data_IF_736112610563
#
_entry.id   IF_736112610563
#
_cell.length_a   1.000
_cell.length_b   1.000
_cell.length_c   1.000
_cell.angle_alpha   90.00
_cell.angle_beta   90.00
_cell.angle_gamma   90.00
#
_symmetry.space_group_name_H-M   'P 1'
#
loop_
_entity.id
_entity.type
_entity.pdbx_description
1 polymer ?
#
# COMPACT_ATOMS: atom_id res chain seq x y z
N UNK A 1 39.28 -2.67 -47.19
CA UNK A 1 38.51 -3.86 -46.15
C UNK A 1 37.64 -4.69 -46.64
N UNK A 2 37.87 -6.02 -47.08
CA UNK A 2 36.57 -6.90 -47.43
C UNK A 2 35.55 -7.09 -46.86
N UNK A 3 34.54 -7.61 -47.26
CA UNK A 3 34.35 -8.56 -48.54
C UNK A 3 32.76 -8.69 -48.38
N UNK A 4 31.82 -9.15 -49.87
CA UNK A 4 31.19 -9.66 -50.52
C UNK A 4 31.19 -10.86 -50.30
N UNK A 5 29.78 -11.46 -49.97
CA UNK A 5 28.62 -11.25 -50.98
C UNK A 5 28.45 -12.97 -51.27
N UNK A 6 28.05 -13.83 -51.08
CA UNK A 6 26.64 -14.60 -52.05
C UNK A 6 27.61 -16.35 -51.80
N UNK A 7 26.55 -17.13 -51.39
CA UNK A 7 25.46 -18.07 -51.84
C UNK A 7 26.24 -18.66 -53.17
N UNK A 8 26.72 -20.23 -52.99
CA UNK A 8 26.25 -21.34 -53.69
C UNK A 8 26.14 -22.69 -53.28
N UNK A 9 25.39 -23.43 -53.37
CA UNK A 9 25.11 -25.23 -53.31
C UNK A 9 24.73 -25.19 -54.73
N UNK A 10 25.44 -26.00 -55.52
CA UNK A 10 25.06 -27.75 -55.10
C UNK A 10 25.88 -28.72 -56.35
N UNK A 11 25.47 -30.19 -55.73
CA UNK A 11 25.58 -31.55 -56.34
C UNK A 11 26.57 -32.43 -55.85
N UNK A 12 25.85 -33.79 -55.27
CA UNK A 12 25.77 -34.96 -56.05
C UNK A 12 27.40 -35.43 -56.54
N UNK A 13 28.31 -36.74 -55.89
CA UNK A 13 28.75 -37.86 -57.19
C UNK A 13 28.72 -39.01 -56.24
N UNK A 14 28.80 -39.98 -56.75
CA UNK A 14 28.72 -41.49 -56.07
C UNK A 14 29.72 -42.42 -56.58
N UNK A 15 29.85 -43.46 -55.56
CA UNK A 15 30.12 -44.43 -55.34
C UNK A 15 31.83 -44.98 -55.46
N UNK A 16 32.32 -46.32 -55.66
CA UNK A 16 32.12 -47.09 -54.30
C UNK A 16 33.60 -48.01 -53.81
N UNK A 17 33.42 -48.75 -53.04
CA UNK A 17 34.12 -50.39 -53.73
C UNK A 17 33.81 -51.37 -52.96
N UNK A 18 33.72 -52.34 -53.20
CA UNK A 18 33.38 -54.07 -52.69
C UNK A 18 34.35 -55.12 -52.44
N UNK A 19 34.70 -55.53 -52.01
CA UNK A 19 34.96 -57.34 -51.60
C UNK A 19 34.44 -58.23 -50.65
N UNK A 20 34.92 -59.76 -50.64
CA UNK A 20 34.48 -60.39 -50.89
C UNK A 20 34.99 -61.55 -49.37
N UNK A 21 33.77 -62.16 -48.75
CA UNK A 21 33.53 -63.36 -48.10
C UNK A 21 34.50 -64.12 -47.74
N UNK A 22 35.17 -65.56 -47.08
CA UNK A 22 33.67 -66.60 -46.75
C UNK A 22 33.48 -67.68 -45.50
N UNK A 23 32.56 -68.08 -46.17
CA UNK A 23 32.05 -69.83 -45.25
C UNK A 23 31.89 -69.46 -43.78
N UNK A 24 31.12 -70.42 -43.21
CA UNK A 24 30.47 -71.76 -42.96
C UNK A 24 28.83 -71.73 -42.44
N UNK A 25 28.40 -73.27 -43.08
CA UNK A 25 27.49 -73.82 -42.15
C UNK A 25 27.53 -74.53 -41.53
N UNK A 26 26.54 -74.95 -40.39
CA UNK A 26 25.72 -76.35 -40.56
C UNK A 26 24.01 -76.51 -40.07
N UNK A 27 23.22 -77.59 -40.53
CA UNK A 27 22.70 -78.54 -40.86
C UNK A 27 21.13 -78.12 -39.44
N UNK A 28 19.90 -78.71 -39.91
CA UNK A 28 18.79 -78.89 -39.83
C UNK A 28 18.17 -79.22 -38.28
N UNK A 29 17.32 -78.86 -37.53
CA UNK A 29 16.42 -79.16 -37.18
C UNK A 29 15.02 -78.95 -37.65
N UNK A 30 13.82 -80.38 -37.41
CA UNK A 30 13.12 -80.28 -37.90
C UNK A 30 11.43 -80.23 -37.13
N UNK A 31 10.69 -79.89 -37.46
CA UNK A 31 9.32 -80.07 -36.70
C UNK A 31 8.35 -79.06 -36.56
N UNK A 32 7.71 -78.43 -37.57
CA UNK A 32 6.42 -78.18 -37.33
C UNK A 32 5.67 -78.10 -38.87
N UNK A 33 4.69 -78.01 -39.24
CA UNK A 33 4.12 -78.47 -40.65
C UNK A 33 3.98 -76.62 -41.31
N UNK A 34 5.27 -76.94 -42.20
CA UNK A 34 4.92 -75.51 -43.09
C UNK A 34 3.61 -75.71 -43.86
N UNK A 35 2.74 -74.83 -43.60
CA UNK A 35 1.89 -74.46 -44.82
C UNK A 35 3.03 -73.39 -45.46
N UNK A 36 2.61 -73.72 -46.53
CA UNK A 36 3.59 -73.29 -48.28
C UNK A 36 2.38 -71.93 -48.88
N UNK A 37 2.12 -71.32 -47.85
CA UNK A 37 1.27 -69.88 -48.37
C UNK A 37 1.83 -69.57 -49.83
N UNK A 38 0.94 -69.54 -51.01
CA UNK A 38 0.79 -68.90 -52.27
C UNK A 38 1.42 -67.60 -52.09
N UNK A 39 2.14 -66.78 -53.31
CA UNK A 39 2.86 -65.47 -52.96
C UNK A 39 1.37 -64.87 -53.46
N UNK A 40 0.83 -65.16 -53.86
CA UNK A 40 -1.04 -64.32 -53.96
C UNK A 40 -1.29 -64.18 -52.39
N UNK A 41 -1.67 -65.44 -51.61
CA UNK A 41 -2.49 -65.31 -50.17
C UNK A 41 -1.18 -64.64 -49.86
N UNK A 42 -0.31 -64.52 -49.74
CA UNK A 42 0.90 -63.61 -49.35
C UNK A 42 0.72 -62.33 -49.04
N UNK A 43 0.61 -61.90 -50.45
CA UNK A 43 0.30 -60.37 -51.17
C UNK A 43 -1.34 -60.27 -50.84
N UNK A 44 -1.73 -61.02 -50.58
CA UNK A 44 -3.71 -60.59 -50.10
C UNK A 44 -3.44 -60.37 -48.35
N UNK A 45 -2.15 -60.96 -47.91
CA UNK A 45 -2.63 -61.15 -46.24
C UNK A 45 -1.74 -59.76 -45.84
N UNK A 46 -0.56 -59.51 -46.25
CA UNK A 46 0.16 -58.18 -46.37
C UNK A 46 -0.93 -57.03 -46.64
N UNK A 47 -1.69 -57.10 -48.37
CA UNK A 47 -2.42 -55.98 -48.38
C UNK A 47 -3.23 -55.24 -47.29
N UNK A 48 -4.10 -56.36 -47.10
CA UNK A 48 -5.19 -56.42 -45.92
C UNK A 48 -4.84 -55.65 -44.66
N UNK A 49 -3.68 -56.15 -44.33
CA UNK A 49 -2.96 -55.61 -42.74
C UNK A 49 -2.49 -54.48 -43.28
N UNK A 50 -2.26 -53.57 -44.06
CA UNK A 50 -1.89 -52.52 -44.73
C UNK A 50 -2.87 -51.57 -44.89
N UNK A 51 -3.60 -52.27 -45.16
CA UNK A 51 -5.15 -51.17 -45.38
C UNK A 51 -5.44 -51.21 -43.51
N UNK A 52 -5.57 -51.85 -43.06
CA UNK A 52 -5.88 -52.18 -41.41
C UNK A 52 -5.12 -50.94 -41.08
N UNK A 53 -3.93 -51.41 -40.81
CA UNK A 53 -2.58 -50.17 -40.60
C UNK A 53 -3.10 -48.75 -41.14
N UNK A 54 -3.60 -48.49 -42.46
CA UNK A 54 -3.74 -46.99 -42.91
C UNK A 54 -4.98 -46.68 -42.41
N UNK A 55 -6.03 -47.33 -41.93
CA UNK A 55 -7.01 -46.93 -41.51
C UNK A 55 -7.20 -46.49 -40.00
N UNK A 56 -6.15 -47.72 -39.20
CA UNK A 56 -6.11 -47.76 -37.63
C UNK A 56 -5.36 -46.13 -37.24
N UNK A 57 -4.26 -45.86 -38.22
CA UNK A 57 -3.45 -44.86 -38.47
C UNK A 57 -4.24 -43.42 -38.77
N UNK A 58 -5.16 -43.43 -39.76
CA UNK A 58 -6.01 -42.18 -39.90
C UNK A 58 -6.81 -41.49 -39.15
N UNK A 59 -7.06 -42.67 -38.47
CA UNK A 59 -8.12 -43.05 -37.12
C UNK A 59 -7.21 -42.08 -35.69
N UNK A 60 -6.04 -42.41 -35.69
CA UNK A 60 -5.05 -42.41 -34.69
C UNK A 60 -5.19 -40.80 -35.06
N UNK A 61 -4.74 -40.41 -35.94
CA UNK A 61 -4.17 -39.19 -36.57
C UNK A 61 -5.36 -38.02 -36.51
N UNK A 62 -6.42 -38.52 -36.46
CA UNK A 62 -8.12 -38.06 -36.61
C UNK A 62 -7.66 -37.60 -35.17
N UNK A 63 -8.05 -38.46 -34.48
CA UNK A 63 -7.94 -38.09 -32.90
C UNK A 63 -6.99 -37.27 -32.59
N UNK A 64 -6.02 -37.15 -32.71
CA UNK A 64 -4.74 -36.32 -32.28
C UNK A 64 -5.16 -35.28 -32.76
N UNK A 65 -4.76 -34.90 -34.02
CA UNK A 65 -5.30 -33.59 -34.31
C UNK A 65 -6.86 -33.01 -33.65
N UNK A 66 -7.73 -33.50 -33.51
CA UNK A 66 -9.09 -33.47 -32.48
C UNK A 66 -8.59 -32.85 -31.27
N UNK A 67 -7.57 -33.53 -30.69
CA UNK A 67 -6.91 -33.12 -29.03
C UNK A 67 -6.23 -31.89 -29.29
N UNK A 68 -5.18 -32.06 -30.28
CA UNK A 68 -4.41 -30.80 -30.22
C UNK A 68 -5.28 -29.52 -30.29
N UNK A 69 -6.23 -29.73 -31.20
CA UNK A 69 -6.90 -28.74 -31.55
C UNK A 69 -8.12 -28.33 -30.03
N UNK A 70 -8.29 -29.07 -29.45
CA UNK A 70 -9.13 -29.16 -28.05
C UNK A 70 -8.18 -28.18 -27.27
N UNK A 71 -7.08 -29.49 -27.06
CA UNK A 71 -5.82 -28.25 -25.88
C UNK A 71 -5.75 -27.21 -26.28
N UNK A 72 -5.29 -26.93 -27.90
CA UNK A 72 -4.79 -25.55 -28.02
C UNK A 72 -6.05 -24.55 -27.41
N UNK A 73 -7.83 -24.82 -27.81
CA UNK A 73 -8.55 -23.70 -27.85
C UNK A 73 -8.88 -23.60 -26.17
N UNK A 74 -8.57 -24.73 -25.49
CA UNK A 74 -8.36 -24.84 -23.66
C UNK A 74 -7.34 -23.89 -22.92
N UNK A 75 -6.04 -24.25 -24.04
CA UNK A 75 -4.99 -23.32 -23.56
C UNK A 75 -5.31 -21.59 -23.88
N UNK A 76 -5.76 -21.68 -25.20
CA UNK A 76 -6.14 -19.71 -25.51
C UNK A 76 -7.17 -19.29 -24.96
N UNK A 77 -8.36 -20.09 -24.62
CA UNK A 77 -9.60 -19.66 -23.68
C UNK A 77 -8.49 -19.34 -22.49
N UNK A 78 -8.30 -20.52 -21.70
CA UNK A 78 -7.46 -20.27 -20.23
C UNK A 78 -6.98 -18.94 -20.20
N UNK A 79 -5.83 -19.05 -21.28
CA UNK A 79 -4.94 -17.62 -21.39
C UNK A 79 -5.43 -16.40 -21.89
N UNK A 80 -6.69 -16.39 -22.07
CA UNK A 80 -7.51 -15.21 -22.18
C UNK A 80 -8.54 -15.13 -20.88
N UNK A 81 -9.06 -16.26 -20.48
CA UNK A 81 -9.53 -15.61 -19.57
C UNK A 81 -8.79 -15.66 -18.28
N UNK A 82 -7.65 -16.47 -17.72
CA UNK A 82 -6.53 -15.76 -16.67
C UNK A 82 -6.40 -14.33 -16.64
N UNK A 83 -6.33 -14.17 -17.90
CA UNK A 83 -5.74 -12.46 -18.16
C UNK A 83 -6.78 -11.34 -17.78
N UNK A 84 -7.88 -11.93 -18.51
CA UNK A 84 -9.18 -11.16 -18.01
C UNK A 84 -9.74 -11.33 -16.80
N UNK A 85 -9.80 -12.55 -16.17
CA UNK A 85 -9.54 -12.17 -14.38
C UNK A 85 -8.89 -11.87 -13.94
N UNK A 86 -7.69 -11.69 -14.23
CA UNK A 86 -6.36 -11.06 -13.39
C UNK A 86 -6.85 -9.25 -13.86
N UNK A 87 -6.88 -8.96 -14.77
CA UNK A 87 -6.88 -7.62 -15.50
C UNK A 87 -8.24 -6.65 -14.42
N UNK A 88 -9.56 -7.87 -14.63
CA UNK A 88 -10.78 -7.68 -13.41
C UNK A 88 -10.40 -7.81 -11.96
N UNK A 89 -9.20 -8.41 -11.55
CA UNK A 89 -8.82 -9.09 -10.23
C UNK A 89 -8.18 -6.92 -9.48
N UNK A 90 -7.35 -6.60 -10.52
CA UNK A 90 -6.53 -5.94 -10.89
C UNK A 90 -7.18 -4.30 -10.69
N UNK A 91 -8.39 -4.05 -11.41
CA UNK A 91 -9.15 -3.02 -11.53
C UNK A 91 -10.25 -3.16 -10.02
N UNK A 92 -10.49 -4.24 -9.61
CA UNK A 92 -10.92 -4.17 -8.23
C UNK A 92 -10.37 -3.94 -7.84
N UNK A 93 -8.97 -4.65 -7.04
CA UNK A 93 -8.40 -3.78 -6.26
C UNK A 93 -8.37 -2.50 -6.06
N UNK A 94 -7.80 -2.02 -7.63
CA UNK A 94 -7.69 -0.55 -7.63
C UNK A 94 -8.59 -0.13 -7.00
N UNK A 95 -9.89 0.15 -7.43
CA UNK A 95 -11.37 0.22 -6.93
C UNK A 95 -11.58 0.88 -5.50
N UNK A 96 -10.88 -0.42 -5.14
CA UNK A 96 -11.01 -0.48 -4.01
C UNK A 96 -10.06 0.29 -2.72
N UNK A 97 -9.13 0.26 -3.44
CA UNK A 97 -7.81 1.12 -2.77
C UNK A 97 -8.34 2.94 -2.72
N UNK A 98 -8.87 2.91 -4.29
CA UNK A 98 -9.42 4.67 -4.41
C UNK A 98 -10.56 4.65 -3.30
N UNK A 99 -11.62 3.77 -3.40
CA UNK A 99 -12.65 3.68 -2.88
C UNK A 99 -11.63 4.24 -0.94
N UNK A 100 -10.88 3.44 -0.90
CA UNK A 100 -10.52 3.18 0.19
C UNK A 100 -9.89 4.79 1.15
N UNK A 101 -9.09 5.34 -0.13
CA UNK A 101 -8.26 6.52 0.41
C UNK A 101 -9.14 7.81 -0.09
N UNK A 102 -10.51 7.70 -0.72
CA UNK A 102 -11.42 8.77 -0.41
C UNK A 102 -11.72 8.50 0.63
N UNK A 103 -12.44 7.72 1.28
CA UNK A 103 -13.05 7.57 2.83
C UNK A 103 -12.34 8.03 3.72
N UNK A 104 -10.78 7.13 3.20
CA UNK A 104 -9.80 7.78 4.45
C UNK A 104 -10.08 9.79 4.72
N UNK A 105 -10.04 9.85 3.17
CA UNK A 105 -9.61 11.84 2.98
C UNK A 105 -10.71 12.10 3.58
N UNK A 106 -12.40 11.66 3.57
CA UNK A 106 -13.53 12.23 3.76
C UNK A 106 -13.55 11.92 5.52
N UNK A 107 -13.09 11.17 5.92
CA UNK A 107 -13.37 11.02 7.40
C UNK A 107 -11.99 12.16 8.01
N UNK A 108 -11.43 12.06 7.40
CA UNK A 108 -10.00 13.44 8.27
C UNK A 108 -10.92 14.87 7.86
N UNK A 109 -11.51 14.90 6.90
CA UNK A 109 -12.42 16.14 6.40
C UNK A 109 -13.28 16.42 7.51
N UNK A 110 -14.02 15.51 7.58
CA UNK A 110 -14.95 15.14 8.73
C UNK A 110 -14.58 15.63 9.54
N UNK A 111 -13.53 15.45 10.72
CA UNK A 111 -12.84 15.01 11.33
C UNK A 111 -12.44 16.25 11.72
N UNK A 112 -11.99 17.27 10.93
CA UNK A 112 -10.90 18.44 10.69
C UNK A 112 -12.18 19.65 11.21
N UNK A 113 -13.34 19.48 10.24
CA UNK A 113 -14.90 20.48 10.36
C UNK A 113 -15.33 20.22 11.94
N UNK A 114 -15.32 18.96 12.30
CA UNK A 114 -15.98 18.95 13.70
C UNK A 114 -14.29 19.46 15.03
N UNK A 115 -14.11 19.51 14.88
CA UNK A 115 -12.89 20.08 15.62
C UNK A 115 -12.47 21.30 15.47
N UNK A 116 -12.95 22.11 14.45
CA UNK A 116 -12.52 23.22 14.30
C UNK A 116 -14.34 24.21 14.62
N UNK A 117 -15.34 23.31 14.57
CA UNK A 117 -16.66 23.43 15.08
C UNK A 117 -16.43 23.50 16.67
N UNK A 118 -15.83 22.48 17.14
CA UNK A 118 -15.72 22.15 18.92
C UNK A 118 -15.00 23.64 19.36
N UNK A 119 -14.28 24.67 18.16
CA UNK A 119 -13.13 25.51 18.71
C UNK A 119 -12.00 25.19 19.22
N UNK A 120 -11.38 23.87 18.68
CA UNK A 120 -9.89 23.23 18.60
C UNK A 120 -9.03 23.17 17.53
N UNK A 121 -7.87 24.16 17.35
CA UNK A 121 -7.44 24.68 16.19
C UNK A 121 -5.81 23.44 16.18
N UNK A 122 -6.17 22.02 15.96
CA UNK A 122 -4.93 21.09 15.85
C UNK A 122 -4.44 21.13 14.20
N UNK A 123 -3.51 20.79 14.35
CA UNK A 123 -2.65 20.99 13.05
C UNK A 123 -3.16 19.52 12.13
N UNK A 124 -2.91 19.68 11.18
CA UNK A 124 -3.34 19.08 9.77
C UNK A 124 -3.03 17.67 10.38
N UNK A 125 -1.58 17.32 10.91
CA UNK A 125 -0.75 16.32 10.74
C UNK A 125 -1.17 15.14 11.81
N UNK A 126 -1.55 16.19 13.03
CA UNK A 126 -2.27 15.79 14.08
C UNK A 126 -4.02 15.24 14.15
N UNK A 127 -4.66 15.60 12.92
CA UNK A 127 -6.03 15.46 12.88
C UNK A 127 -5.89 13.33 12.51
N UNK A 128 -5.37 12.77 12.67
CA UNK A 128 -5.35 11.35 12.29
C UNK A 128 -5.73 10.94 13.87
N UNK A 129 -5.06 11.31 14.95
CA UNK A 129 -5.48 10.89 16.23
C UNK A 129 -6.95 10.93 16.69
N UNK A 130 -7.50 11.96 15.93
CA UNK A 130 -9.14 11.96 16.16
C UNK A 130 -9.68 11.27 15.34
N UNK A 131 -9.64 10.51 13.99
CA UNK A 131 -10.49 10.19 12.90
C UNK A 131 -10.55 8.75 14.21
N UNK A 132 -11.58 8.16 14.02
CA UNK A 132 -12.13 7.06 14.28
C UNK A 132 -13.37 6.77 13.25
N UNK A 133 -14.03 5.02 13.75
CA UNK A 133 -14.26 4.13 12.35
C UNK A 133 -15.93 4.87 12.51
N UNK A 134 -16.66 5.83 13.37
CA UNK A 134 -17.64 6.51 13.00
C UNK A 134 -17.61 8.24 13.34
N UNK A 135 -18.44 8.79 12.88
CA UNK A 135 -18.30 10.33 13.05
C UNK A 135 -19.03 10.45 14.56
N UNK A 136 -19.85 10.20 15.28
CA UNK A 136 -20.62 9.86 16.46
C UNK A 136 -19.25 9.82 17.43
N UNK A 137 -18.56 8.71 17.36
CA UNK A 137 -17.57 8.28 18.01
C UNK A 137 -15.99 9.28 18.09
N UNK A 138 -15.98 10.17 17.04
CA UNK A 138 -15.20 10.78 16.80
C UNK A 138 -15.76 12.24 17.53
N UNK A 139 -16.97 12.70 17.40
CA UNK A 139 -17.27 13.70 18.18
C UNK A 139 -17.60 13.71 19.78
N UNK A 140 -17.59 12.10 20.28
CA UNK A 140 -17.14 12.00 21.65
C UNK A 140 -15.92 12.32 22.17
N UNK A 141 -15.21 11.57 21.56
CA UNK A 141 -13.97 11.87 21.85
C UNK A 141 -13.36 13.11 21.81
N UNK A 142 -13.59 13.97 20.15
CA UNK A 142 -13.36 15.52 20.70
C UNK A 142 -13.83 16.35 22.14
N UNK A 143 -14.88 15.90 22.68
CA UNK A 143 -15.80 16.32 23.61
C UNK A 143 -14.98 16.32 24.97
N UNK A 144 -14.20 15.07 25.33
CA UNK A 144 -13.77 14.17 26.07
C UNK A 144 -12.22 14.90 26.46
N UNK A 145 -11.65 14.81 25.43
CA UNK A 145 -10.72 15.80 24.76
C UNK A 145 -10.35 16.78 25.60
N UNK A 146 -11.46 17.74 24.92
CA UNK A 146 -12.22 19.27 25.03
C UNK A 146 -12.06 19.44 26.98
N UNK A 147 -12.64 17.96 27.29
CA UNK A 147 -12.60 19.00 28.89
C UNK A 147 -12.23 18.36 29.68
N UNK A 148 -11.09 17.32 29.29
CA UNK A 148 -9.70 17.19 29.88
C UNK A 148 -8.52 18.08 29.68
N UNK A 149 -8.56 18.57 28.66
CA UNK A 149 -7.50 19.57 28.72
C UNK A 149 -7.94 21.09 29.52
N UNK A 150 -8.85 21.24 29.89
CA UNK A 150 -9.76 22.49 30.38
C UNK A 150 -9.49 22.29 31.93
N UNK A 151 -9.62 20.80 32.34
CA UNK A 151 -9.43 20.36 33.80
C UNK A 151 -7.85 20.77 34.16
N UNK A 152 -7.13 20.04 32.99
CA UNK A 152 -5.92 20.03 33.37
C UNK A 152 -5.01 20.92 33.31
N UNK A 153 -5.48 22.44 32.45
CA UNK A 153 -5.42 23.82 32.10
C UNK A 153 -5.76 24.16 33.69
N UNK A 154 -6.72 24.32 34.42
CA UNK A 154 -7.45 24.92 34.86
C UNK A 154 -6.47 24.70 36.32
N UNK A 155 -5.77 22.77 36.58
CA UNK A 155 -5.45 22.36 37.89
C UNK A 155 -3.98 23.23 37.54
N UNK A 156 -3.55 23.40 36.72
CA UNK A 156 -1.83 24.24 36.39
C UNK A 156 -2.32 25.12 36.55
N UNK A 157 -3.31 26.17 36.59
CA UNK A 157 -3.61 27.63 36.75
C UNK A 157 -3.50 27.79 38.21
N UNK A 158 -4.47 26.59 38.79
CA UNK A 158 -4.44 26.65 40.18
C UNK A 158 -3.74 26.31 40.98
N UNK A 159 -2.35 25.00 40.64
CA UNK A 159 -1.26 25.01 41.36
C UNK A 159 -0.27 26.41 40.79
N UNK A 160 -0.11 27.12 39.62
CA UNK A 160 0.53 28.17 39.06
C UNK A 160 0.54 29.62 40.19
N UNK A 161 -0.84 29.46 40.63
CA UNK A 161 -1.93 30.76 41.57
C UNK A 161 -1.64 30.07 42.65
N UNK A 162 -1.70 29.14 43.21
CA UNK A 162 -1.42 28.60 44.83
C UNK A 162 -0.17 28.91 45.14
N UNK A 163 0.99 28.68 44.22
CA UNK A 163 2.07 29.26 44.29
C UNK A 163 2.30 30.33 44.16
N UNK A 164 2.58 31.30 45.30
CA UNK A 164 2.57 32.40 45.13
C UNK A 164 4.02 33.19 45.07
N UNK A 165 4.31 33.29 43.69
CA UNK A 165 4.62 34.01 42.73
C UNK A 165 4.26 34.99 42.32
N UNK A 166 3.93 35.94 43.30
CA UNK A 166 3.45 36.96 42.36
C UNK A 166 4.16 37.72 41.48
N UNK A 167 3.64 37.88 40.54
CA UNK A 167 4.41 38.25 39.16
C UNK A 167 5.63 39.44 39.36
N UNK A 168 6.92 39.27 39.28
CA UNK A 168 7.81 40.60 39.61
C UNK A 168 7.51 41.21 37.99
N UNK A 169 6.55 42.05 38.40
CA UNK A 169 6.59 43.04 37.42
C UNK A 169 7.61 44.00 37.77
N UNK A 170 8.37 44.55 37.01
CA UNK A 170 9.73 44.97 37.02
C UNK A 170 9.79 45.93 37.77
N UNK A 171 10.32 45.46 39.09
CA UNK A 171 10.69 46.63 40.00
C UNK A 171 11.75 47.64 39.34
N UNK A 172 11.54 48.57 38.88
CA UNK A 172 12.18 49.75 38.96
C UNK A 172 12.26 50.09 40.49
N UNK A 173 13.72 50.18 41.22
CA UNK A 173 13.36 49.93 42.47
C UNK A 173 13.13 51.53 43.36
N UNK A 174 13.06 52.38 42.23
CA UNK A 174 12.03 53.71 42.64
C UNK A 174 10.79 53.82 42.38
N UNK A 175 10.12 53.71 43.74
CA UNK A 175 8.59 54.44 43.67
C UNK A 175 7.80 53.31 43.74
N UNK A 176 7.16 52.40 45.03
CA UNK A 176 6.10 52.13 45.27
C UNK A 176 6.24 53.01 46.86
N UNK A 177 5.25 54.18 46.82
CA UNK A 177 4.55 54.54 48.12
C UNK A 177 3.95 53.49 49.06
N UNK A 178 4.35 52.52 49.36
CA UNK A 178 3.88 51.62 50.36
C UNK A 178 2.59 52.24 50.98
N UNK A 179 0.83 52.18 50.92
CA UNK A 179 -0.01 52.50 51.38
C UNK A 179 0.44 52.24 53.25
N UNK A 180 1.53 51.72 53.35
CA UNK A 180 1.11 51.41 55.04
C UNK A 180 1.96 52.72 55.62
N UNK A 181 2.46 53.94 54.88
CA UNK A 181 2.65 55.21 56.05
C UNK A 181 1.41 56.09 56.03
N UNK A 182 1.81 56.45 57.07
CA UNK A 182 0.28 57.46 56.91
C UNK A 182 1.18 59.21 57.12
N UNK A 183 0.47 59.85 56.64
CA UNK A 183 1.16 60.96 55.86
C UNK A 183 1.95 61.86 56.44
N UNK A 184 2.05 61.61 57.81
CA UNK A 184 3.35 62.12 58.70
C UNK A 184 4.16 61.30 58.67
N UNK A 185 4.24 59.97 58.01
CA UNK A 185 5.62 59.18 57.97
C UNK A 185 5.89 58.98 57.22
N UNK A 186 5.50 59.91 55.66
CA UNK A 186 6.15 60.09 54.74
C UNK A 186 6.84 61.54 54.55
N UNK A 187 7.94 61.27 53.82
CA UNK A 187 9.18 61.92 53.45
C UNK A 187 8.69 63.07 52.76
N UNK A 188 8.94 64.36 52.72
CA UNK A 188 8.64 65.72 51.75
C UNK A 188 8.83 65.37 50.17
N UNK A 189 9.60 64.38 50.12
CA UNK A 189 10.09 63.66 48.26
C UNK A 189 8.77 63.05 47.93
N UNK A 190 8.71 61.57 49.24
CA UNK A 190 7.74 60.81 49.22
C UNK A 190 5.92 61.51 48.99
N UNK A 191 5.71 62.66 49.80
CA UNK A 191 4.52 63.29 49.82
C UNK A 191 4.02 64.44 48.52
N UNK A 192 5.38 64.86 48.18
CA UNK A 192 5.76 65.36 45.97
C UNK A 192 5.55 64.52 45.32
N UNK A 193 6.14 63.27 45.41
CA UNK A 193 5.83 62.24 44.82
C UNK A 193 4.51 61.52 44.64
N UNK A 194 3.56 61.36 45.49
CA UNK A 194 2.24 61.38 46.01
C UNK A 194 1.42 62.11 45.50
N UNK A 195 1.60 63.53 45.54
CA UNK A 195 0.85 64.79 44.67
C UNK A 195 1.02 64.51 43.15
N UNK A 196 2.03 64.23 42.58
CA UNK A 196 2.17 63.79 40.77
C UNK A 196 1.76 63.12 40.61
N UNK A 197 1.83 61.42 40.95
CA UNK A 197 1.19 60.77 41.17
C UNK A 197 -0.35 60.16 41.04
N UNK A 198 -0.84 60.34 42.47
CA UNK A 198 -2.37 60.34 43.03
C UNK A 198 -2.37 62.07 43.89
N UNK A 199 -3.57 62.69 42.99
CA UNK A 199 -3.34 63.38 43.51
C UNK A 199 -4.40 63.93 44.90
N UNK A 200 -5.48 62.30 44.70
CA UNK A 200 -6.72 62.16 45.20
C UNK A 200 -6.24 61.36 46.57
N UNK A 201 -5.48 60.08 46.60
CA UNK A 201 -4.94 59.87 47.25
C UNK A 201 -3.94 60.93 48.37
N UNK A 202 -2.75 61.78 47.50
CA UNK A 202 -2.68 62.51 48.58
C UNK A 202 -3.38 63.14 49.65
N UNK A 203 -4.38 64.28 48.90
CA UNK A 203 -5.60 64.47 49.86
C UNK A 203 -6.38 63.42 50.83
N UNK A 204 -6.53 61.98 50.03
CA UNK A 204 -7.46 61.18 51.39
C UNK A 204 -6.29 61.03 52.34
N UNK A 205 -5.15 60.75 52.47
CA UNK A 205 -4.03 60.72 53.32
C UNK A 205 -3.85 62.02 54.23
N UNK A 206 -3.96 63.36 53.80
CA UNK A 206 -3.70 64.45 54.46
C UNK A 206 -4.89 64.33 55.60
N UNK A 207 -6.64 64.36 55.08
CA UNK A 207 -7.41 64.73 55.61
C UNK A 207 -7.28 63.64 56.87
N UNK A 208 -6.78 62.39 56.77
CA UNK A 208 -7.03 61.43 57.43
C UNK A 208 -5.87 61.82 58.81
N UNK A 209 -4.81 62.57 58.43
CA UNK A 209 -3.64 63.05 59.54
C UNK A 209 -4.20 64.02 60.46
N UNK A 210 -5.35 64.49 59.91
CA UNK A 210 -5.48 66.21 60.24
C UNK A 210 -6.90 65.34 61.59
N UNK A 211 -6.90 64.52 61.54
CA UNK A 211 -8.16 64.30 62.36
C UNK A 211 -7.35 62.84 63.77
#
# INVERSE_FOLDING_TARGET
MNGKENNTNPEVTVEPKDEAQPQEQPKQDEGKEQKTFTREELASAVSAQLNQAKEEFKKTLADEVAKAREDGEKRAKMSADERAEADRKALEEKLAQQRADIEARERKLNTRDALAAAGLHIPSEDVDLFVQKDIDTTHRMIDRFKQLVQVEVQNQIHQRTATKETPKVGADPTKTISPTKSFDQMSYEEKRQLFQEDPAAYQALKDKSVN
#
